data_IF_514542684754
#
_entry.id   IF_514542684754
#
_cell.length_a   1.000
_cell.length_b   1.000
_cell.length_c   1.000
_cell.angle_alpha   90.00
_cell.angle_beta   90.00
_cell.angle_gamma   90.00
#
_symmetry.space_group_name_H-M   'P 1'
#
loop_
_entity.id
_entity.type
_entity.pdbx_description
1 polymer ?
#
# COMPACT_ATOMS: atom_id res chain seq x y z
N UNK A 1 10.12 18.39 19.00
CA UNK A 1 9.34 18.16 18.85
C UNK A 1 9.24 16.85 17.79
N UNK A 2 9.75 15.53 18.21
CA UNK A 2 10.23 14.29 17.51
C UNK A 2 8.63 13.88 16.59
N UNK A 3 8.58 13.85 15.05
CA UNK A 3 7.33 12.93 14.52
C UNK A 3 7.83 11.23 14.89
N UNK A 4 6.41 11.14 15.67
CA UNK A 4 6.05 9.43 15.77
C UNK A 4 5.76 8.50 14.72
N UNK A 5 7.35 8.32 13.58
CA UNK A 5 7.22 7.64 12.61
C UNK A 5 6.92 6.25 12.56
N UNK A 6 5.91 5.72 13.65
CA UNK A 6 5.45 4.45 14.08
C UNK A 6 4.38 3.60 12.65
N UNK A 7 5.03 3.34 11.85
CA UNK A 7 4.02 2.62 11.07
C UNK A 7 3.79 1.03 11.68
N UNK A 8 2.32 0.64 11.87
CA UNK A 8 2.15 -0.66 12.61
C UNK A 8 1.52 -1.38 11.56
N UNK A 9 2.03 -2.61 11.47
CA UNK A 9 1.83 -3.49 10.27
C UNK A 9 0.67 -4.58 10.86
N UNK A 10 -0.33 -4.52 9.90
CA UNK A 10 -1.83 -4.52 9.99
C UNK A 10 -1.82 -6.25 9.76
N UNK A 11 -1.30 -6.80 8.12
CA UNK A 11 -1.42 -8.18 7.73
C UNK A 11 -0.41 -7.73 6.35
N UNK A 12 0.27 -9.12 5.98
CA UNK A 12 1.22 -9.41 4.75
C UNK A 12 0.65 -10.83 4.78
N UNK A 13 0.74 -10.40 3.20
CA UNK A 13 0.43 -11.48 1.84
C UNK A 13 1.32 -12.13 1.05
N UNK A 14 1.48 -13.24 0.94
CA UNK A 14 2.42 -13.22 -0.38
C UNK A 14 0.93 -13.62 -1.39
N UNK A 15 1.86 -12.55 -2.66
CA UNK A 15 1.55 -12.53 -3.55
C UNK A 15 2.02 -12.23 -4.96
N UNK A 16 1.81 -13.25 -6.39
CA UNK A 16 2.84 -13.51 -7.37
C UNK A 16 4.23 -12.97 -7.05
N UNK A 17 4.76 -13.95 -6.20
CA UNK A 17 6.03 -13.78 -6.25
C UNK A 17 6.47 -12.40 -5.17
N UNK A 18 5.97 -11.44 -4.63
CA UNK A 18 6.17 -10.41 -4.11
C UNK A 18 5.06 -10.18 -2.76
N UNK A 19 4.82 -9.52 -2.40
CA UNK A 19 4.21 -8.92 -0.93
C UNK A 19 3.34 -7.89 -0.66
N UNK A 20 1.64 -8.49 -0.45
CA UNK A 20 0.74 -7.39 0.07
C UNK A 20 0.61 -7.31 1.25
N UNK A 21 1.32 -6.23 1.82
CA UNK A 21 0.84 -5.47 3.25
C UNK A 21 -0.09 -4.05 3.15
N UNK A 22 -0.60 -3.98 4.49
CA UNK A 22 -1.62 -3.48 4.98
C UNK A 22 -0.58 -2.86 6.40
N UNK A 23 -1.13 -1.54 6.60
CA UNK A 23 -0.20 -0.51 7.32
C UNK A 23 -0.71 0.59 8.05
N UNK A 24 -0.66 0.85 9.29
CA UNK A 24 -1.28 2.16 9.69
C UNK A 24 -0.18 3.34 10.60
N UNK A 25 -0.52 4.37 10.43
CA UNK A 25 0.42 5.11 10.73
C UNK A 25 -0.55 6.35 11.33
N UNK A 26 0.21 6.96 12.52
CA UNK A 26 -0.38 8.65 12.98
C UNK A 26 -0.28 9.65 11.94
N UNK A 27 -1.36 9.87 11.05
CA UNK A 27 -1.26 11.27 10.25
C UNK A 27 -0.96 12.61 10.34
N UNK A 28 0.68 12.93 10.51
CA UNK A 28 0.03 14.35 10.84
C UNK A 28 -0.50 15.49 10.02
N UNK A 29 -0.81 15.35 8.34
CA UNK A 29 -1.34 15.83 7.71
C UNK A 29 -3.51 16.04 7.80
N UNK A 30 -3.35 15.31 8.55
CA UNK A 30 -5.31 14.67 8.94
C UNK A 30 -5.26 14.52 10.49
N UNK A 31 -3.96 14.42 11.30
CA UNK A 31 -4.28 14.19 13.03
C UNK A 31 -5.23 12.90 13.16
N UNK A 32 -4.77 12.10 12.43
CA UNK A 32 -5.66 10.65 12.66
C UNK A 32 -5.01 9.85 11.86
N UNK A 33 -5.07 8.06 12.36
CA UNK A 33 -4.31 6.98 12.32
C UNK A 33 -4.54 6.77 10.74
N UNK A 34 -4.03 6.48 9.58
CA UNK A 34 -4.39 6.03 8.55
C UNK A 34 -3.62 4.80 8.07
N UNK A 35 -4.84 4.14 7.48
CA UNK A 35 -4.59 3.03 6.91
C UNK A 35 -4.24 2.66 5.11
N UNK A 36 -3.30 2.30 4.81
CA UNK A 36 -2.63 2.14 3.61
C UNK A 36 -2.19 0.82 2.82
N UNK A 37 -2.62 0.33 1.90
CA UNK A 37 -2.22 -1.31 1.40
C UNK A 37 -0.86 -0.91 0.62
N UNK A 38 0.27 -1.57 0.28
CA UNK A 38 1.37 -1.95 -0.41
C UNK A 38 1.30 -2.64 -1.30
N UNK A 39 1.50 -3.03 -2.37
CA UNK A 39 1.67 -4.33 -2.62
C UNK A 39 3.69 -4.15 -3.63
N UNK A 40 4.35 -4.95 -3.01
CA UNK A 40 5.84 -4.51 -2.91
C UNK A 40 6.04 -5.71 -3.89
N UNK A 41 6.73 -5.62 -5.42
CA UNK A 41 6.92 -6.59 -6.32
C UNK A 41 8.67 -7.16 -6.08
N UNK A 42 8.58 -8.45 -6.73
CA UNK A 42 9.66 -9.25 -6.36
C UNK A 42 10.93 -9.00 -6.96
N UNK A 43 11.40 -7.86 -7.71
CA UNK A 43 12.30 -6.88 -7.99
C UNK A 43 12.85 -5.85 -7.20
N UNK A 44 12.19 -5.66 -6.22
CA UNK A 44 11.99 -3.92 -5.38
C UNK A 44 13.24 -4.72 -4.01
N UNK A 45 13.35 -6.57 -4.36
CA UNK A 45 14.68 -7.00 -3.50
C UNK A 45 16.20 -7.04 -3.38
N UNK A 46 16.31 -6.18 -5.31
CA UNK A 46 17.20 -5.99 -5.66
C UNK A 46 17.63 -4.43 -6.25
N UNK A 47 16.68 -4.04 -6.00
CA UNK A 47 16.88 -2.55 -6.86
C UNK A 47 15.45 -1.44 -6.66
N UNK A 48 15.44 -0.59 -6.60
CA UNK A 48 14.59 0.61 -6.55
C UNK A 48 13.81 0.53 -7.68
N UNK A 49 12.04 0.52 -7.74
CA UNK A 49 11.41 0.41 -8.12
C UNK A 49 10.55 1.19 -8.22
N UNK A 50 9.83 1.84 -9.79
CA UNK A 50 8.88 2.98 -9.36
C UNK A 50 7.72 2.77 -8.79
N UNK A 51 6.87 3.81 -8.21
CA UNK A 51 5.70 3.29 -7.48
C UNK A 51 4.78 4.31 -8.19
N UNK A 52 3.51 3.40 -8.24
CA UNK A 52 2.15 3.74 -8.72
C UNK A 52 1.33 4.05 -7.44
N UNK A 53 0.84 5.55 -7.61
CA UNK A 53 0.11 5.65 -6.33
C UNK A 53 -1.60 5.45 -6.97
N UNK A 54 -2.13 4.52 -6.81
CA UNK A 54 -3.57 4.41 -7.17
C UNK A 54 -5.02 5.00 -5.71
N UNK A 55 -5.51 6.12 -6.70
CA UNK A 55 -6.37 6.81 -5.72
C UNK A 55 -7.75 6.18 -6.01
N UNK A 56 -8.46 5.58 -5.00
CA UNK A 56 -9.78 5.34 -4.89
C UNK A 56 -10.39 6.32 -5.41
N UNK A 57 -12.05 5.61 -5.60
CA UNK A 57 -12.99 6.62 -5.60
C UNK A 57 -14.36 6.61 -4.57
N UNK A 58 -15.45 7.66 -4.09
CA UNK A 58 -16.23 7.30 -2.93
C UNK A 58 -16.80 6.27 -2.39
N UNK A 59 -16.76 5.76 -1.42
CA UNK A 59 -17.15 4.77 -0.59
C UNK A 59 -15.99 3.65 -0.51
N UNK A 60 -14.72 3.85 -0.79
CA UNK A 60 -13.65 2.84 -0.95
C UNK A 60 -12.94 2.90 -0.09
N UNK A 61 -12.44 1.83 0.91
CA UNK A 61 -11.25 1.85 2.12
C UNK A 61 -10.09 0.96 0.88
N UNK A 62 -9.21 0.81 1.62
CA UNK A 62 -7.92 0.51 0.99
C UNK A 62 -7.95 -0.85 0.49
N UNK A 63 -8.89 -1.60 0.78
CA UNK A 63 -9.40 -3.09 0.65
C UNK A 63 -9.75 -3.36 -0.61
N UNK A 64 -10.82 -2.00 -0.94
CA UNK A 64 -11.48 -2.98 -2.02
C UNK A 64 -11.13 -2.52 -3.59
N UNK A 65 -10.00 -1.74 -3.70
CA UNK A 65 -8.95 -1.88 -5.16
C UNK A 65 -7.78 -3.20 -4.46
N UNK A 66 -7.37 -2.97 -3.53
CA UNK A 66 -6.40 -4.19 -3.23
C UNK A 66 -6.65 -5.88 -3.88
N UNK A 67 -8.54 -6.25 -3.35
CA UNK A 67 -8.70 -7.49 -3.57
C UNK A 67 -9.47 -7.39 -5.00
N UNK A 68 -9.73 -6.63 -5.56
CA UNK A 68 -10.35 -6.55 -6.94
C UNK A 68 -10.24 -6.34 -7.83
N UNK A 69 -9.34 -5.51 -8.11
CA UNK A 69 -8.46 -4.78 -9.03
C UNK A 69 -7.41 -6.09 -9.54
N UNK A 70 -7.20 -6.49 -9.19
CA UNK A 70 -5.82 -7.66 -9.62
C UNK A 70 -4.95 -7.17 -10.10
N UNK A 71 -4.56 -6.36 -9.43
CA UNK A 71 -3.25 -5.08 -9.99
C UNK A 71 -1.70 -6.02 -9.52
N UNK A 72 -1.83 -7.39 -8.55
CA UNK A 72 -0.35 -7.51 -8.11
C UNK A 72 -0.05 -8.20 -9.41
N UNK A 73 -0.71 -9.27 -10.30
CA UNK A 73 -0.15 -10.15 -11.24
C UNK A 73 0.85 -9.17 -12.06
N UNK A 74 0.36 -7.60 -12.63
CA UNK A 74 0.79 -6.95 -13.17
C UNK A 74 1.78 -6.08 -12.81
N UNK A 75 1.49 -5.77 -11.28
CA UNK A 75 2.87 -5.11 -10.73
C UNK A 75 3.54 -5.90 -10.27
N UNK A 76 3.79 -6.81 -10.27
CA UNK A 76 5.19 -8.16 -10.20
C UNK A 76 5.77 -8.09 -11.57
N UNK A 77 5.17 -8.35 -12.84
CA UNK A 77 5.64 -8.64 -14.06
C UNK A 77 5.99 -7.16 -14.36
N UNK A 78 5.71 -5.99 -14.35
CA UNK A 78 6.29 -4.69 -14.78
C UNK A 78 7.52 -4.22 -13.33
N UNK A 79 7.38 -5.14 -12.75
CA UNK A 79 8.86 -4.62 -11.16
C UNK A 79 7.81 -3.11 -10.66
N UNK A 80 7.03 -2.96 -10.20
CA UNK A 80 6.13 -1.44 -9.78
C UNK A 80 5.30 -1.92 -8.77
N UNK A 81 5.93 -1.20 -7.30
CA UNK A 81 5.14 -1.01 -6.22
C UNK A 81 3.87 -0.17 -6.69
N UNK A 82 2.73 -0.91 -5.70
CA UNK A 82 1.13 -0.11 -5.60
C UNK A 82 1.43 -0.09 -4.32
N UNK A 83 0.91 1.35 -4.24
CA UNK A 83 -0.12 2.11 -3.00
C UNK A 83 -1.50 2.29 -3.13
N UNK A 84 -1.96 2.23 -1.99
CA UNK A 84 -3.34 2.47 -2.23
C UNK A 84 -4.16 3.03 -0.59
N UNK A 85 -4.07 4.25 -0.60
CA UNK A 85 -4.38 4.88 0.37
C UNK A 85 -5.46 4.55 0.67
N UNK A 86 -6.25 5.00 1.98
CA UNK A 86 -7.51 4.94 2.20
C UNK A 86 -8.22 6.60 1.93
N UNK A 87 -9.32 6.89 1.94
CA UNK A 87 -10.01 7.83 1.00
C UNK A 87 -10.81 8.55 2.20
N UNK A 88 -10.59 8.31 3.31
CA UNK A 88 -11.57 9.16 4.68
C UNK A 88 -10.44 9.15 6.04
N UNK A 89 -9.92 10.13 6.44
CA UNK A 89 -9.50 10.28 7.68
C UNK A 89 -10.25 9.91 8.75
#
# INVERSE_FOLDING_TARGET
>A
MGYRLEMEKISLNKSFGGEQGVYTHASSATNTDMTFAVYVPPQASKTPVPVFWFLSGLTCSHENAMVKAGMQEYAARLGMIVVLPDTSP
#
